data_IF_088751200031
#
_entry.id   IF_088751200031
#
_cell.length_a   1.000
_cell.length_b   1.000
_cell.length_c   1.000
_cell.angle_alpha   90.00
_cell.angle_beta   90.00
_cell.angle_gamma   90.00
#
_symmetry.space_group_name_H-M   'P 1'
#
loop_
_entity.id
_entity.type
_entity.pdbx_description
1 polymer ?
#
# COMPACT_ATOMS: atom_id res chain seq x y z
N UNK A 1 9.71 10.53 21.88
CA UNK A 1 9.18 9.90 22.79
C UNK A 1 7.56 9.65 22.97
N UNK A 2 7.11 8.56 21.95
CA UNK A 2 6.15 8.26 21.99
C UNK A 2 6.29 6.24 23.36
N UNK A 3 5.91 6.46 24.52
CA UNK A 3 5.79 5.88 25.23
C UNK A 3 5.27 4.60 24.88
N UNK A 4 5.70 3.68 25.06
CA UNK A 4 4.94 2.17 24.83
C UNK A 4 3.09 2.36 25.39
N UNK A 5 2.62 2.71 24.97
CA UNK A 5 0.87 2.54 25.39
C UNK A 5 0.70 0.89 24.78
N UNK A 6 -0.08 0.66 26.01
CA UNK A 6 -0.73 -0.87 26.28
C UNK A 6 -2.00 -0.84 26.10
N UNK A 7 -2.61 -1.86 25.51
CA UNK A 7 -4.36 -2.42 26.08
C UNK A 7 -4.33 -2.65 26.91
N UNK A 8 -5.79 -2.99 27.73
CA UNK A 8 -6.01 -3.39 29.37
C UNK A 8 -5.21 -5.12 28.86
N UNK A 9 -5.23 -5.46 27.83
CA UNK A 9 -4.61 -7.22 27.76
C UNK A 9 -3.26 -6.98 27.28
N UNK A 10 -2.48 -5.85 27.57
CA UNK A 10 -0.86 -5.76 27.68
C UNK A 10 -0.50 -5.77 25.76
N UNK A 11 -1.09 -5.64 25.23
CA UNK A 11 -0.76 -5.41 23.16
C UNK A 11 -0.80 -4.26 23.28
N UNK A 12 0.74 -4.28 22.63
CA UNK A 12 1.03 -2.92 22.20
C UNK A 12 -0.02 -1.88 21.36
N UNK A 13 -0.13 -0.82 21.73
CA UNK A 13 -0.75 0.16 20.40
C UNK A 13 -0.18 1.48 20.02
N UNK A 14 -0.14 1.94 18.90
CA UNK A 14 -0.16 3.02 18.10
C UNK A 14 -1.33 4.05 18.30
N UNK A 15 -1.10 5.03 18.43
CA UNK A 15 -1.71 6.06 18.15
C UNK A 15 -1.39 6.59 16.55
N UNK A 16 -2.01 7.02 15.80
CA UNK A 16 -1.82 7.55 14.55
C UNK A 16 -2.55 9.16 14.22
N UNK A 17 -2.10 10.16 15.01
CA UNK A 17 -2.62 11.61 14.53
C UNK A 17 -3.18 11.90 13.31
N UNK A 18 -4.21 12.68 13.35
CA UNK A 18 -4.80 12.81 12.13
C UNK A 18 -4.01 13.96 10.54
N UNK A 19 -4.20 13.45 10.08
CA UNK A 19 -3.26 13.58 8.68
C UNK A 19 -1.74 13.04 8.86
N UNK A 20 -1.45 12.48 9.62
CA UNK A 20 0.15 11.95 9.62
C UNK A 20 0.21 10.24 9.44
N UNK A 21 0.97 10.38 8.95
CA UNK A 21 1.55 8.76 8.06
C UNK A 21 2.95 7.73 9.57
N UNK A 22 2.68 6.78 9.51
CA UNK A 22 3.66 5.78 10.44
C UNK A 22 4.06 4.38 9.63
N UNK A 23 5.04 4.65 9.89
CA UNK A 23 5.46 2.73 9.14
C UNK A 23 5.36 1.48 9.97
N UNK A 24 4.14 1.09 10.03
CA UNK A 24 4.08 -0.06 10.54
C UNK A 24 4.50 -1.27 10.59
N UNK A 25 5.93 -2.22 11.05
CA UNK A 25 5.70 -3.62 10.63
C UNK A 25 4.96 -4.47 10.72
N UNK A 26 4.66 -5.10 10.24
CA UNK A 26 4.25 -6.76 9.83
C UNK A 26 4.52 -7.65 10.16
N UNK A 27 5.81 -7.82 10.86
CA UNK A 27 6.59 -8.91 10.93
C UNK A 27 7.03 -10.16 9.89
N UNK A 28 6.03 -10.27 9.13
CA UNK A 28 6.82 -10.53 7.42
C UNK A 28 7.62 -10.22 6.87
N UNK A 29 8.61 -11.22 6.35
CA UNK A 29 9.53 -11.55 5.09
C UNK A 29 8.86 -12.33 4.32
N UNK A 30 8.95 -12.03 3.33
CA UNK A 30 9.05 -12.79 1.97
C UNK A 30 9.66 -13.19 0.88
N UNK A 31 9.60 -14.06 0.37
CA UNK A 31 10.17 -14.83 -1.06
C UNK A 31 9.66 -15.32 -2.24
N UNK A 32 8.84 -14.31 -2.78
CA UNK A 32 7.99 -14.73 -4.32
C UNK A 32 8.99 -15.12 -4.93
N UNK A 33 8.41 -16.23 -6.00
CA UNK A 33 8.95 -16.59 -6.93
C UNK A 33 9.56 -15.73 -7.92
N UNK A 34 10.83 -15.71 -9.08
CA UNK A 34 10.93 -15.56 -9.79
C UNK A 34 10.13 -14.88 -11.47
N UNK A 35 9.88 -13.75 -11.11
CA UNK A 35 8.91 -13.03 -12.17
C UNK A 35 7.83 -12.46 -11.24
N UNK A 36 7.40 -12.82 -10.45
CA UNK A 36 6.67 -12.48 -9.36
C UNK A 36 6.89 -11.03 -8.25
N UNK A 37 6.03 -10.33 -8.32
CA UNK A 37 5.80 -9.28 -6.97
C UNK A 37 5.13 -9.67 -6.15
N UNK A 38 5.00 -8.66 -4.94
CA UNK A 38 4.22 -8.94 -3.88
C UNK A 38 2.93 -6.93 -3.98
N UNK A 39 2.05 -7.32 -4.57
CA UNK A 39 1.20 -5.53 -4.72
C UNK A 39 0.37 -5.94 -2.86
N UNK A 40 0.76 -4.74 -1.94
CA UNK A 40 0.00 -4.39 -1.03
C UNK A 40 -1.08 -3.44 -1.13
N UNK A 41 -2.41 -3.24 -0.51
CA UNK A 41 -3.44 -2.57 -1.17
C UNK A 41 -4.23 -2.28 0.48
N UNK A 42 -5.07 -1.12 0.76
CA UNK A 42 -5.95 -0.68 1.75
C UNK A 42 -6.51 -1.50 1.50
N UNK A 43 -6.99 -2.04 2.84
CA UNK A 43 -8.56 -3.19 3.60
C UNK A 43 -9.72 -1.67 3.21
N UNK A 44 -10.52 -2.17 2.62
CA UNK A 44 -12.22 -1.46 2.29
C UNK A 44 -12.64 -0.62 3.60
N UNK A 45 -13.03 -1.92 4.56
CA UNK A 45 -13.86 -1.47 5.61
C UNK A 45 -12.43 -0.46 6.78
N UNK A 46 -11.29 -0.15 6.33
CA UNK A 46 -10.75 0.29 7.30
C UNK A 46 -10.08 1.59 6.97
N UNK A 47 -10.32 1.45 5.71
CA UNK A 47 -10.24 2.71 4.46
C UNK A 47 -11.07 4.20 5.26
N UNK A 48 -12.46 3.25 4.62
CA UNK A 48 -14.14 3.61 4.11
C UNK A 48 -14.36 4.57 5.80
N UNK A 49 -14.54 3.83 6.98
CA UNK A 49 -14.27 3.56 8.51
C UNK A 49 -13.49 4.58 9.45
N UNK A 50 -12.52 4.12 9.09
CA UNK A 50 -11.53 5.05 9.85
C UNK A 50 -10.49 5.99 9.12
N UNK A 51 -10.80 6.06 7.97
CA UNK A 51 -9.68 6.76 7.26
C UNK A 51 -8.35 6.19 7.24
N UNK A 52 -8.17 5.22 7.44
CA UNK A 52 -6.75 4.50 7.27
C UNK A 52 -6.46 3.49 5.92
N UNK A 53 -5.40 4.29 5.45
CA UNK A 53 -4.99 3.61 4.19
C UNK A 53 -3.28 3.38 3.68
N UNK A 54 -2.61 2.64 3.15
CA UNK A 54 -1.32 2.97 2.84
C UNK A 54 -1.34 4.42 2.10
N UNK A 55 -0.09 5.34 2.90
CA UNK A 55 0.25 6.62 2.09
C UNK A 55 0.85 6.48 0.71
N UNK A 56 1.17 5.77 0.35
CA UNK A 56 1.62 5.52 -1.18
C UNK A 56 0.53 4.57 -1.99
N UNK A 57 -0.43 4.55 -1.65
CA UNK A 57 -1.75 3.92 -2.24
C UNK A 57 -1.83 2.31 -2.76
N UNK A 58 -0.30 2.05 -3.51
CA UNK A 58 -0.23 0.73 -3.65
C UNK A 58 1.15 0.34 -3.11
N UNK A 59 1.48 -0.56 -2.40
CA UNK A 59 2.75 -0.98 -1.81
C UNK A 59 3.54 -1.85 -2.70
N UNK A 60 4.43 -1.84 -3.31
CA UNK A 60 5.27 -2.74 -4.44
C UNK A 60 6.50 -3.44 -3.40
N UNK A 61 6.46 -4.82 -3.38
CA UNK A 61 7.52 -5.04 -3.00
C UNK A 61 8.28 -6.42 -3.78
N UNK A 62 9.50 -5.75 -4.00
CA UNK A 62 10.41 -6.59 -5.42
C UNK A 62 10.54 -8.39 -4.87
N UNK A 63 10.93 -8.71 -6.30
CA UNK A 63 11.27 -10.52 -5.70
C UNK A 63 12.35 -10.75 -4.96
N UNK A 64 13.25 -9.70 -4.71
CA UNK A 64 14.47 -9.95 -4.15
C UNK A 64 14.45 -9.37 -2.94
N UNK A 65 13.34 -8.02 -2.21
CA UNK A 65 13.25 -7.75 -1.18
C UNK A 65 13.30 -8.92 0.00
N UNK A 66 14.23 -9.05 0.83
CA UNK A 66 13.96 -9.66 2.35
C UNK A 66 13.95 -9.27 3.64
N UNK A 67 13.99 -8.08 3.07
CA UNK A 67 13.58 -7.73 4.94
C UNK A 67 12.31 -7.51 5.09
N UNK A 68 11.75 -6.71 6.32
CA UNK A 68 10.68 -6.68 6.63
C UNK A 68 9.46 -5.62 5.93
N UNK A 69 8.10 -6.60 5.30
CA UNK A 69 7.19 -5.86 4.66
C UNK A 69 6.79 -4.64 6.03
N UNK A 70 6.78 -3.47 5.65
CA UNK A 70 6.20 -2.56 6.37
C UNK A 70 4.84 -1.80 5.52
N UNK A 71 3.95 -1.16 6.14
CA UNK A 71 3.07 -0.09 5.52
C UNK A 71 3.24 0.92 6.04
N UNK A 72 3.22 1.87 5.19
CA UNK A 72 3.44 3.30 5.88
C UNK A 72 1.60 3.90 5.89
N UNK A 73 1.22 3.40 6.97
CA UNK A 73 -0.08 3.52 6.91
C UNK A 73 -0.40 5.28 7.46
N UNK A 74 -1.35 5.78 6.67
CA UNK A 74 -1.59 7.30 7.05
C UNK A 74 -3.24 7.40 7.62
N UNK A 75 -3.18 8.86 8.42
CA UNK A 75 -4.67 8.54 8.87
C UNK A 75 -5.22 10.05 7.99
N UNK A 76 -6.12 9.41 6.95
CA UNK A 76 -6.86 10.43 6.16
C UNK A 76 -8.10 11.26 7.29
N UNK A 77 -8.46 11.32 8.48
CA UNK A 77 -9.32 11.70 9.01
C UNK A 77 -9.27 12.90 9.98
N UNK A 78 -9.67 13.29 10.38
CA UNK A 78 -9.83 14.46 11.59
C UNK A 78 -9.46 14.21 12.83
N UNK A 79 -9.66 12.48 13.05
CA UNK A 79 -9.44 12.32 14.56
C UNK A 79 -8.40 11.21 14.59
N UNK A 80 -7.62 11.38 15.72
CA UNK A 80 -6.38 10.04 16.14
C UNK A 80 -7.06 8.88 16.17
N UNK A 81 -6.58 8.11 15.39
CA UNK A 81 -6.72 6.59 14.94
C UNK A 81 -6.31 5.56 15.79
N UNK A 82 -6.05 4.58 16.70
CA UNK A 82 -5.72 3.46 17.31
C UNK A 82 -5.46 2.27 16.80
N UNK A 83 -4.22 1.75 16.59
CA UNK A 83 -3.82 0.30 15.97
C UNK A 83 -3.32 -0.46 17.06
N UNK A 84 -3.70 -1.57 17.29
CA UNK A 84 -3.08 -2.61 18.71
C UNK A 84 -2.66 -3.62 17.70
N UNK A 85 -1.91 -4.16 18.32
CA UNK A 85 -1.04 -5.56 17.66
C UNK A 85 -1.93 -6.88 17.12
N UNK A 86 -1.62 -7.42 16.09
CA UNK A 86 -2.52 -7.76 15.11
C UNK A 86 -3.86 -7.50 14.43
N UNK A 87 -3.72 -6.00 14.79
CA UNK A 87 -5.00 -5.24 13.68
C UNK A 87 -4.60 -5.70 12.21
N UNK A 88 -5.88 -6.41 11.63
CA UNK A 88 -5.33 -5.81 10.09
C UNK A 88 -5.26 -4.75 9.46
N UNK A 89 -4.42 -4.71 8.95
CA UNK A 89 -4.07 -2.79 8.63
C UNK A 89 -3.66 -2.73 6.77
N UNK A 90 -3.67 -4.06 6.56
CA UNK A 90 -3.38 -3.57 4.90
C UNK A 90 -3.64 -5.36 4.01
N UNK A 91 -3.81 -5.40 2.86
CA UNK A 91 -4.08 -6.58 2.31
C UNK A 91 -3.49 -6.44 0.92
N UNK A 92 -2.28 -7.90 1.25
CA UNK A 92 -0.97 -8.46 0.04
C UNK A 92 -1.63 -9.61 -1.10
N UNK A 93 -1.16 -9.45 -2.09
CA UNK A 93 -1.14 -10.41 -3.29
C UNK A 93 -0.17 -10.76 -3.79
N UNK A 94 0.46 -11.80 -4.39
CA UNK A 94 0.91 -12.01 -5.50
C UNK A 94 0.54 -11.86 -6.58
N UNK A 95 1.56 -11.17 -7.54
CA UNK A 95 1.29 -10.93 -8.48
C UNK A 95 2.19 -11.34 -9.81
N UNK A 96 2.03 -11.87 -11.08
CA UNK A 96 3.40 -12.03 -12.49
C UNK A 96 3.26 -10.50 -12.80
N UNK A 97 4.94 -10.40 -13.33
CA UNK A 97 4.85 -9.02 -13.92
C UNK A 97 5.84 -9.78 -14.97
N UNK A 98 5.77 -8.64 -16.12
CA UNK A 98 6.53 -8.71 -16.90
C UNK A 98 7.92 -7.73 -16.75
N UNK A 99 8.87 -8.08 -17.01
CA UNK A 99 10.18 -6.55 -17.46
C UNK A 99 10.02 -6.35 -18.87
N UNK A 100 9.63 -5.38 -19.04
CA UNK A 100 9.70 -4.22 -20.09
C UNK A 100 11.47 -3.92 -21.08
N UNK A 101 11.26 -4.22 -22.12
CA UNK A 101 11.89 -3.76 -22.81
C UNK A 101 11.61 -2.71 -23.45
N UNK A 102 12.76 -1.60 -23.63
CA UNK A 102 12.10 -0.80 -24.66
C UNK A 102 13.00 -0.49 -25.75
N UNK A 103 12.15 -0.19 -26.55
CA UNK A 103 12.31 0.03 -28.02
C UNK A 103 12.25 1.34 -28.40
N UNK A 104 13.12 2.37 -28.59
CA UNK A 104 12.77 3.80 -29.12
C UNK A 104 12.55 3.74 -30.91
N UNK A 105 11.27 4.16 -30.78
CA UNK A 105 10.87 4.63 -31.95
C UNK A 105 10.51 6.06 -32.25
N UNK A 106 10.39 6.40 -33.70
CA UNK A 106 9.86 7.75 -34.18
C UNK A 106 8.62 7.94 -33.46
N UNK A 107 7.24 7.04 -33.81
CA UNK A 107 5.94 6.94 -34.32
C UNK A 107 5.66 5.75 -33.57
N UNK A 108 4.59 5.52 -32.73
CA UNK A 108 3.78 4.68 -32.15
C UNK A 108 2.98 4.54 -33.04
N UNK A 109 2.44 3.20 -33.40
CA UNK A 109 1.17 2.82 -34.09
C UNK A 109 0.16 2.95 -34.07
N UNK A 110 -0.58 3.26 -35.37
CA UNK A 110 -2.24 3.94 -35.17
C UNK A 110 -3.17 3.10 -34.78
N UNK A 111 -4.12 3.59 -33.60
CA UNK A 111 -5.27 3.10 -32.97
C UNK A 111 -6.49 3.81 -33.23
N UNK A 112 -7.47 3.27 -33.13
CA UNK A 112 -8.57 3.85 -33.58
C UNK A 112 -9.35 4.97 -32.42
N UNK A 113 -8.50 4.94 -30.84
CA UNK A 113 -8.49 5.46 -29.85
C UNK A 113 -7.32 7.05 -30.36
N UNK A 114 -6.23 6.21 -30.48
CA UNK A 114 -4.98 7.26 -30.66
C UNK A 114 -5.08 7.95 -29.32
N UNK A 115 -4.60 9.59 -28.86
CA UNK A 115 -4.36 9.66 -27.99
C UNK A 115 -5.32 10.41 -26.79
N UNK A 116 -6.41 9.59 -27.36
CA UNK A 116 -7.78 10.28 -26.48
C UNK A 116 -7.59 9.82 -25.04
N UNK A 117 -8.24 10.14 -24.28
CA UNK A 117 -7.70 10.09 -23.02
C UNK A 117 -8.48 11.51 -21.69
N UNK A 118 -8.51 11.15 -20.62
CA UNK A 118 -8.57 11.90 -20.06
C UNK A 118 -10.28 12.60 -19.80
N UNK A 119 -11.65 12.00 -19.98
CA UNK A 119 -12.38 12.22 -20.50
C UNK A 119 -12.93 12.32 -21.99
N UNK A 120 -12.44 12.49 -22.84
CA UNK A 120 -12.18 12.86 -23.73
C UNK A 120 -13.22 11.42 -25.03
N UNK A 121 -13.84 10.93 -24.15
CA UNK A 121 -15.10 9.81 -24.64
C UNK A 121 -16.24 11.01 -24.19
N UNK A 122 -16.20 11.64 -23.01
CA UNK A 122 -17.52 12.43 -22.27
C UNK A 122 -17.96 11.97 -21.16
N UNK A 123 -18.71 11.45 -20.66
CA UNK A 123 -19.38 11.40 -19.79
C UNK A 123 -18.85 9.89 -18.85
#
# INVERSE_FOLDING_TARGET
>A
DQADLFDSQGNPIIYLPPHSTRMIGTGLCFAPPEGWAILGFARSGLATKKGLAPANKACVIDEDYRGQAFVPLHNHSDMSQEIVHGDRIAQFMFVPYYQAQFDVVDELDETERGAGGFGSTGK
#
